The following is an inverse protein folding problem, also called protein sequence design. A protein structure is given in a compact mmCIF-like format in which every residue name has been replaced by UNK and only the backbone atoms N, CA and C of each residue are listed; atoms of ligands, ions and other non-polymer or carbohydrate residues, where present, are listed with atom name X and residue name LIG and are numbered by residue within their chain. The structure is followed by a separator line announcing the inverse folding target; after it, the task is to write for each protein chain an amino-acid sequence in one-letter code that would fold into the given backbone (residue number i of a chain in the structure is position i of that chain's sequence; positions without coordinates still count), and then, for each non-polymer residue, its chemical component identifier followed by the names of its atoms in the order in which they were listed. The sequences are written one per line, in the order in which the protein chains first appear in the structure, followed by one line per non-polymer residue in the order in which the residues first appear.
data_IF_666311696978
#
_entry.id   IF_666311696978
#
_cell.length_a   1.000
_cell.length_b   1.000
_cell.length_c   1.000
_cell.angle_alpha   90.00
_cell.angle_beta   90.00
_cell.angle_gamma   90.00
#
_symmetry.space_group_name_H-M   'P 1'
#
loop_
_entity.id
_entity.type
_entity.pdbx_description
1 polymer ?
#
# COMPACT_ATOMS: atom_id res chain seq x y z
N UNK A 1 -0.69 -46.45 -2.98
CA UNK A 1 -1.40 -45.83 -3.95
C UNK A 1 -1.69 -44.41 -3.17
N UNK A 2 -1.15 -43.82 -1.93
CA UNK A 2 -1.09 -42.63 -1.21
C UNK A 2 -0.16 -41.71 -2.14
N UNK A 3 0.46 -42.07 -2.90
CA UNK A 3 1.07 -40.78 -3.19
C UNK A 3 0.71 -39.74 -4.43
N UNK A 4 -0.42 -40.31 -5.28
CA UNK A 4 -1.04 -39.82 -6.29
C UNK A 4 -2.15 -38.83 -6.09
N UNK A 5 -2.80 -39.18 -5.35
CA UNK A 5 -3.94 -38.92 -4.41
C UNK A 5 -3.11 -37.45 -3.80
N UNK A 6 -2.03 -37.23 -3.15
CA UNK A 6 -1.87 -36.40 -2.18
C UNK A 6 -1.50 -35.43 -3.22
N UNK A 7 -0.81 -35.30 -4.29
CA UNK A 7 -0.37 -35.09 -5.10
C UNK A 7 -1.19 -34.16 -5.92
N UNK A 8 -2.38 -34.62 -6.50
CA UNK A 8 -3.17 -33.70 -7.10
C UNK A 8 -4.07 -32.69 -6.51
N UNK A 9 -4.36 -33.35 -4.72
CA UNK A 9 -4.57 -32.31 -4.17
C UNK A 9 -3.68 -31.44 -3.57
N UNK A 10 -2.52 -31.61 -3.73
CA UNK A 10 -1.34 -30.15 -3.97
C UNK A 10 -1.68 -29.04 -4.89
N UNK A 11 -1.79 -29.98 -6.21
CA UNK A 11 -1.66 -28.79 -7.37
C UNK A 11 -2.97 -28.25 -7.65
N UNK A 12 -4.52 -28.55 -6.66
CA UNK A 12 -5.50 -28.01 -6.94
C UNK A 12 -5.70 -26.85 -5.53
N UNK A 13 -4.75 -27.14 -4.79
CA UNK A 13 -4.61 -26.28 -3.79
C UNK A 13 -3.75 -24.81 -4.13
N UNK A 14 -2.53 -24.87 -4.77
CA UNK A 14 -1.56 -24.51 -5.20
C UNK A 14 -2.18 -23.71 -6.47
N UNK A 15 -3.34 -24.36 -6.97
CA UNK A 15 -3.94 -23.13 -8.63
C UNK A 15 -4.91 -22.80 -7.87
N UNK A 16 -5.38 -23.09 -6.71
CA UNK A 16 -6.81 -22.20 -5.91
C UNK A 16 -6.15 -20.92 -5.45
N UNK A 17 -4.96 -21.02 -4.46
CA UNK A 17 -4.27 -19.60 -3.74
C UNK A 17 -3.48 -19.13 -4.91
N UNK A 18 -3.19 -19.42 -5.77
CA UNK A 18 -3.20 -18.89 -6.66
C UNK A 18 -3.95 -17.35 -7.26
N UNK A 19 -4.93 -18.10 -7.53
CA UNK A 19 -6.34 -17.47 -7.74
C UNK A 19 -6.69 -15.83 -6.97
N UNK A 20 -6.71 -17.06 -5.68
CA UNK A 20 -7.29 -16.16 -4.65
C UNK A 20 -6.04 -15.03 -4.33
N UNK A 21 -4.66 -15.20 -4.46
CA UNK A 21 -3.89 -13.97 -4.39
C UNK A 21 -4.24 -13.52 -5.73
N UNK A 22 -4.29 -13.52 -6.56
CA UNK A 22 -4.71 -12.43 -7.53
C UNK A 22 -6.06 -11.68 -7.59
N UNK A 23 -6.87 -12.43 -6.85
CA UNK A 23 -7.89 -11.48 -6.53
C UNK A 23 -7.98 -11.06 -5.47
N UNK A 24 -7.39 -11.13 -4.71
CA UNK A 24 -6.23 -10.32 -3.29
C UNK A 24 -5.49 -8.67 -4.10
N UNK A 25 -5.29 -9.30 -5.14
CA UNK A 25 -4.05 -8.02 -5.54
C UNK A 25 -5.01 -7.21 -5.85
N UNK A 26 -6.38 -7.72 -7.05
CA UNK A 26 -7.36 -6.70 -7.31
C UNK A 26 -7.96 -5.60 -6.69
N UNK A 27 -8.70 -6.66 -5.54
CA UNK A 27 -9.23 -5.78 -4.10
C UNK A 27 -8.05 -4.26 -3.60
N UNK A 28 -6.92 -5.18 -3.93
CA UNK A 28 -5.91 -4.07 -3.11
C UNK A 28 -5.67 -2.89 -4.00
N UNK A 29 -5.62 -3.32 -5.38
CA UNK A 29 -5.24 -2.40 -6.36
C UNK A 29 -6.74 -0.83 -6.23
N UNK A 30 -7.95 -1.47 -6.47
CA UNK A 30 -9.46 -1.20 -6.07
C UNK A 30 -8.97 -0.27 -5.43
N UNK A 31 -9.22 -0.83 -3.91
CA UNK A 31 -9.05 -0.24 -2.67
C UNK A 31 -8.40 0.95 -2.74
N UNK A 32 -6.67 1.06 -3.43
CA UNK A 32 -5.75 2.11 -3.64
C UNK A 32 -6.48 3.30 -4.52
N UNK A 33 -7.52 3.22 -5.14
CA UNK A 33 -8.10 3.40 -6.02
C UNK A 33 -9.26 5.04 -4.63
N UNK A 34 -9.69 4.50 -3.86
CA UNK A 34 -10.69 4.99 -2.96
C UNK A 34 -10.13 6.14 -2.18
N UNK A 35 -10.61 7.22 -2.08
CA UNK A 35 -10.62 8.07 -0.42
C UNK A 35 -9.91 7.10 0.38
N UNK A 36 -8.04 7.95 0.23
CA UNK A 36 -7.13 7.60 1.71
C UNK A 36 -7.08 8.48 2.65
N UNK A 37 -7.81 7.58 4.04
CA UNK A 37 -7.79 9.10 4.69
C UNK A 37 -6.41 8.76 5.72
N UNK A 38 -5.63 9.61 6.12
CA UNK A 38 -4.36 9.82 7.14
C UNK A 38 -4.33 11.03 8.10
N UNK A 39 -4.47 10.36 9.07
CA UNK A 39 -3.84 11.08 10.60
C UNK A 39 -2.36 10.97 10.40
N UNK A 40 -2.01 12.48 10.92
CA UNK A 40 -0.70 12.88 10.76
C UNK A 40 -0.25 13.85 12.40
N UNK A 41 0.57 13.78 12.73
CA UNK A 41 1.21 14.48 13.79
C UNK A 41 2.20 14.33 14.44
N UNK A 42 3.23 15.83 14.76
CA UNK A 42 4.52 15.31 15.31
C UNK A 42 4.01 15.81 16.67
N UNK A 43 4.62 15.04 17.61
CA UNK A 43 4.37 15.63 19.42
C UNK A 43 5.73 15.72 19.78
N UNK A 44 6.22 17.53 19.83
CA UNK A 44 7.01 17.48 20.47
C UNK A 44 8.57 18.00 19.46
N UNK A 45 8.66 18.60 18.16
CA UNK A 45 9.68 19.15 18.04
C UNK A 45 10.10 19.84 18.51
N UNK A 46 11.55 19.63 19.86
CA UNK A 46 11.83 20.45 20.39
C UNK A 46 13.20 21.33 19.91
N UNK A 47 13.54 22.54 19.79
CA UNK A 47 14.92 23.10 19.13
C UNK A 47 15.31 24.10 20.02
N UNK A 48 16.31 23.98 20.49
CA UNK A 48 17.24 25.24 21.20
C UNK A 48 18.41 25.93 20.60
N UNK A 49 18.12 27.19 20.12
CA UNK A 49 19.04 27.87 19.51
C UNK A 49 19.29 29.36 19.87
N UNK A 50 20.60 29.92 19.55
CA UNK A 50 21.05 31.55 20.01
C UNK A 50 20.60 32.57 18.99
N UNK A 51 19.62 32.92 19.12
CA UNK A 51 18.88 34.15 17.98
C UNK A 51 19.30 35.20 18.28
N UNK A 52 19.25 36.43 17.08
CA UNK A 52 19.05 37.51 17.53
C UNK A 52 17.43 38.14 17.53
N UNK A 53 17.55 39.05 18.50
CA UNK A 53 16.15 39.14 19.11
C UNK A 53 16.53 41.29 19.26
N UNK A 54 15.30 41.69 18.30
CA UNK A 54 15.87 43.51 18.42
C UNK A 54 14.84 43.68 19.56
N UNK A 55 15.41 44.09 20.32
CA UNK A 55 15.02 45.11 21.29
C UNK A 55 13.73 45.95 20.62
N UNK A 56 13.18 46.69 21.42
CA UNK A 56 12.50 48.48 21.29
C UNK A 56 13.47 49.40 21.53
N UNK A 57 14.44 49.27 22.10
CA UNK A 57 15.48 50.01 21.68
C UNK A 57 16.05 50.27 20.36
N UNK A 58 16.02 49.11 19.65
CA UNK A 58 16.56 48.93 18.74
C UNK A 58 17.69 48.14 18.85
N UNK A 59 18.09 48.03 19.76
CA UNK A 59 19.50 47.04 19.79
C UNK A 59 19.08 45.87 19.87
N UNK A 60 20.25 45.26 19.00
CA UNK A 60 20.15 43.27 18.50
C UNK A 60 21.26 42.92 19.99
N UNK A 61 20.15 41.77 20.85
CA UNK A 61 20.63 41.20 21.73
C UNK A 61 20.66 39.65 20.97
N UNK A 62 21.81 39.04 21.43
CA UNK A 62 21.94 37.60 20.86
C UNK A 62 20.92 36.74 22.17
N UNK A 63 20.15 36.06 22.34
CA UNK A 63 19.43 35.52 23.30
C UNK A 63 19.27 33.64 23.18
N UNK A 64 19.38 33.16 23.98
CA UNK A 64 18.71 31.55 23.84
C UNK A 64 17.22 31.44 23.77
N UNK A 65 16.92 30.96 23.07
CA UNK A 65 15.55 30.52 22.63
C UNK A 65 15.70 28.88 22.13
N UNK A 66 14.01 29.04 23.21
CA UNK A 66 14.04 27.44 23.03
C UNK A 66 12.68 27.26 22.08
N UNK A 67 12.72 26.27 21.45
CA UNK A 67 11.18 26.51 20.84
C UNK A 67 10.65 24.84 20.52
N UNK A 68 9.39 24.72 20.97
CA UNK A 68 8.63 23.04 20.66
C UNK A 68 7.65 23.34 19.72
N UNK A 69 7.79 22.62 18.49
CA UNK A 69 6.64 22.67 17.30
C UNK A 69 5.75 21.26 17.92
N UNK A 70 4.49 21.35 17.52
CA UNK A 70 3.83 20.00 17.54
C UNK A 70 2.64 20.48 16.48
N UNK A 71 2.26 19.17 15.95
CA UNK A 71 1.10 19.83 14.90
C UNK A 71 0.52 18.55 14.68
N UNK A 72 -0.39 18.30 14.36
CA UNK A 72 -1.76 17.63 14.09
C UNK A 72 -3.16 17.60 12.91
N UNK A 73 -2.81 16.51 12.03
CA UNK A 73 -3.43 16.72 10.98
C UNK A 73 -4.44 15.29 10.39
N UNK A 74 -5.39 15.95 9.31
CA UNK A 74 -6.01 15.28 9.16
C UNK A 74 -5.97 15.23 7.27
N UNK A 75 -5.16 14.69 6.52
CA UNK A 75 -5.50 14.26 5.02
C UNK A 75 -6.36 13.50 4.05
N UNK A 76 -7.41 13.83 3.44
CA UNK A 76 -7.59 12.73 2.54
C UNK A 76 -7.20 12.81 0.87
N UNK A 77 -6.47 12.00 0.25
CA UNK A 77 -5.60 11.83 -0.59
C UNK A 77 -6.57 10.90 -1.57
N UNK A 78 -7.26 11.22 -2.77
CA UNK A 78 -7.24 10.31 -4.31
C UNK A 78 -6.94 10.54 -5.35
N UNK A 79 -6.93 9.28 -5.89
CA UNK A 79 -6.10 9.22 -7.02
C UNK A 79 -7.16 9.42 -8.08
N UNK A 80 -6.85 9.86 -9.44
CA UNK A 80 -7.78 10.56 -10.61
C UNK A 80 -7.00 9.90 -11.36
N UNK A 81 -7.55 8.87 -11.71
CA UNK A 81 -7.09 7.66 -13.26
C UNK A 81 -7.34 8.45 -14.29
N UNK A 82 -8.67 8.90 -14.36
CA UNK A 82 -8.82 9.75 -15.62
C UNK A 82 -8.00 11.11 -15.63
N UNK A 83 -7.82 11.78 -14.97
CA UNK A 83 -6.93 12.84 -14.96
C UNK A 83 -5.49 12.70 -15.10
N UNK A 84 -5.38 11.30 -14.31
CA UNK A 84 -3.73 11.13 -14.19
C UNK A 84 -3.02 12.00 -13.16
N UNK A 85 -4.10 12.37 -11.98
CA UNK A 85 -3.35 12.93 -11.17
C UNK A 85 -4.01 12.48 -9.53
N UNK A 86 -3.46 13.16 -8.25
CA UNK A 86 -4.39 13.09 -7.18
C UNK A 86 -5.08 14.35 -6.62
N UNK A 87 -5.90 14.37 -5.63
CA UNK A 87 -6.19 15.24 -5.75
C UNK A 87 -6.40 14.86 -3.61
N UNK A 88 -5.65 15.69 -3.09
CA UNK A 88 -5.01 15.87 -1.98
C UNK A 88 -6.21 17.15 -0.68
N UNK A 89 -6.42 16.70 0.40
CA UNK A 89 -7.55 17.87 1.53
C UNK A 89 -7.10 17.43 2.43
N UNK A 90 -6.21 18.81 3.04
CA UNK A 90 -5.73 18.39 4.33
C UNK A 90 -6.11 19.61 5.17
N UNK A 91 -6.72 18.64 6.54
CA UNK A 91 -6.72 19.59 7.85
C UNK A 91 -5.38 19.55 8.55
N UNK A 92 -4.98 20.99 9.10
CA UNK A 92 -4.07 20.81 10.13
C UNK A 92 -3.75 22.22 11.02
N UNK A 93 -3.51 21.70 12.32
CA UNK A 93 -3.34 22.24 13.28
C UNK A 93 -1.93 22.27 13.87
N UNK A 94 -1.69 23.51 14.27
CA UNK A 94 0.15 23.75 14.36
C UNK A 94 -0.10 24.21 15.60
N UNK A 95 0.75 24.16 16.43
CA UNK A 95 1.03 24.64 18.14
C UNK A 95 2.91 25.00 18.30
N UNK A 96 3.02 26.56 18.48
CA UNK A 96 4.19 26.72 18.60
C UNK A 96 4.44 27.68 20.09
N UNK A 97 5.17 26.61 20.72
CA UNK A 97 5.33 27.00 22.21
C UNK A 97 7.09 27.53 22.03
N UNK A 98 7.59 29.10 22.12
CA UNK A 98 8.73 29.72 21.97
C UNK A 98 9.16 29.86 23.12
N UNK A 99 10.14 29.65 24.33
CA UNK A 99 10.48 30.94 24.88
C UNK A 99 11.98 31.41 24.69
N UNK A 100 11.86 32.67 25.11
CA UNK A 100 13.40 33.67 24.80
C UNK A 100 14.14 33.94 25.88
N UNK A 101 15.00 33.77 26.61
CA UNK A 101 15.72 34.82 27.95
C UNK A 101 16.50 35.95 27.04
N UNK A 102 15.87 37.20 27.69
CA UNK A 102 16.90 38.01 27.03
C UNK A 102 17.81 38.91 27.90
N UNK A 103 18.00 38.28 29.23
CA UNK A 103 18.75 38.82 30.39
C UNK A 103 17.70 39.59 31.38
N UNK A 104 16.76 40.19 30.91
CA UNK A 104 16.07 40.84 31.71
C UNK A 104 14.29 40.45 31.85
N UNK A 105 14.56 38.64 31.62
CA UNK A 105 13.32 38.07 32.19
C UNK A 105 12.76 37.20 30.58
N UNK A 106 12.23 36.19 30.62
CA UNK A 106 12.01 35.18 29.94
C UNK A 106 10.68 35.47 29.60
N UNK A 107 10.69 35.97 28.32
CA UNK A 107 9.72 35.89 27.26
C UNK A 107 9.23 34.54 26.73
N UNK A 108 7.91 34.27 27.11
CA UNK A 108 7.65 32.84 26.47
C UNK A 108 5.88 33.31 25.90
N UNK A 109 5.76 32.43 24.52
CA UNK A 109 5.01 33.10 23.67
C UNK A 109 4.36 31.57 23.01
N UNK A 110 3.16 31.33 23.12
CA UNK A 110 1.98 30.17 22.74
C UNK A 110 1.32 30.45 21.38
N UNK A 111 1.82 29.84 20.43
CA UNK A 111 0.77 30.42 18.85
C UNK A 111 0.08 29.38 18.70
N UNK A 112 -1.20 29.11 18.22
CA UNK A 112 -1.97 27.77 17.71
C UNK A 112 -2.05 28.46 16.29
N UNK A 113 -2.11 27.86 15.21
CA UNK A 113 -2.35 28.14 13.91
C UNK A 113 -3.12 27.14 12.97
N UNK A 114 -4.40 27.62 12.69
CA UNK A 114 -4.98 26.49 12.08
C UNK A 114 -4.98 26.89 10.67
N UNK A 115 -5.17 25.51 9.59
CA UNK A 115 -5.42 25.74 8.73
C UNK A 115 -6.34 25.11 8.33
N UNK A 116 -8.27 25.42 8.38
CA UNK A 116 -9.13 23.99 8.59
C UNK A 116 -9.05 23.43 7.48
N UNK A 117 -9.44 23.73 6.24
CA UNK A 117 -8.97 22.72 5.33
C UNK A 117 -8.25 23.52 4.00
N UNK A 118 -6.89 22.88 3.20
CA UNK A 118 -6.28 23.18 2.04
C UNK A 118 -6.30 21.96 0.70
N UNK A 119 -6.67 22.41 -0.05
CA UNK A 119 -7.22 21.78 -1.32
C UNK A 119 -5.97 21.85 -2.34
N UNK A 120 -5.40 20.41 -2.32
CA UNK A 120 -3.89 20.36 -3.23
C UNK A 120 -4.75 19.56 -4.45
N UNK A 121 -4.04 20.17 -5.90
CA UNK A 121 -4.28 19.04 -7.10
C UNK A 121 -2.92 18.50 -7.65
N UNK A 122 -2.07 17.64 -7.83
CA UNK A 122 -0.96 17.61 -8.14
C UNK A 122 -1.59 16.52 -9.67
N UNK A 123 -1.02 16.86 -10.87
CA UNK A 123 -1.48 16.51 -12.16
C UNK A 123 -0.07 16.83 -13.17
N UNK A 124 0.36 15.66 -13.66
CA UNK A 124 1.43 15.83 -14.35
C UNK A 124 0.88 16.17 -15.66
N UNK A 125 1.32 17.05 -16.35
CA UNK A 125 1.05 17.39 -17.86
C UNK A 125 2.01 16.74 -19.08
N UNK A 126 2.82 16.17 -18.87
CA UNK A 126 3.83 15.98 -19.98
C UNK A 126 4.27 14.21 -19.66
N UNK A 127 4.05 13.15 -18.85
CA UNK A 127 3.96 12.05 -18.19
C UNK A 127 2.95 11.16 -19.14
N UNK A 128 3.09 10.29 -19.04
CA UNK A 128 1.80 9.16 -19.86
C UNK A 128 0.86 8.83 -18.60
N UNK A 129 -0.04 9.04 -18.57
CA UNK A 129 -1.09 8.79 -17.58
C UNK A 129 -0.75 7.35 -17.06
N UNK A 130 0.54 7.28 -16.37
CA UNK A 130 0.60 5.51 -15.79
C UNK A 130 -0.80 4.88 -15.04
N UNK A 131 -1.46 5.69 -14.12
CA UNK A 131 -2.63 5.30 -13.29
C UNK A 131 -3.44 4.77 -14.07
N UNK A 132 -3.91 5.23 -15.42
CA UNK A 132 -4.80 4.89 -16.47
C UNK A 132 -4.20 3.73 -16.87
N UNK A 133 -3.18 3.50 -17.63
CA UNK A 133 -2.87 2.04 -17.91
C UNK A 133 -2.80 1.14 -17.13
N UNK A 134 -2.38 1.15 -16.15
CA UNK A 134 -2.62 0.27 -14.41
C UNK A 134 -3.95 -0.09 -14.43
N UNK A 135 -4.73 0.32 -14.58
CA UNK A 135 -6.06 0.21 -14.23
C UNK A 135 -6.53 -1.05 -15.12
N UNK A 136 -6.55 -0.70 -17.08
CA UNK A 136 -6.36 -1.51 -17.64
C UNK A 136 -5.44 -2.39 -17.46
N UNK A 137 -4.34 -2.41 -17.41
CA UNK A 137 -3.12 -3.76 -17.08
C UNK A 137 -4.15 -4.71 -15.76
N UNK A 138 -5.01 -4.02 -14.91
CA UNK A 138 -5.27 -4.64 -14.02
C UNK A 138 -5.98 -5.65 -13.93
N UNK A 139 -7.11 -5.25 -14.92
CA UNK A 139 -8.31 -6.20 -15.12
C UNK A 139 -7.67 -7.05 -16.37
N UNK A 140 -6.70 -6.62 -17.11
CA UNK A 140 -6.40 -7.80 -18.10
C UNK A 140 -5.57 -8.86 -17.37
N UNK A 141 -4.99 -8.57 -15.96
CA UNK A 141 -4.03 -9.51 -15.21
C UNK A 141 -5.32 -10.37 -14.61
N UNK A 142 -6.15 -9.71 -14.43
CA UNK A 142 -7.77 -10.47 -13.43
C UNK A 142 -7.81 -11.48 -14.05
N UNK A 143 -8.14 -11.31 -15.33
CA UNK A 143 -8.91 -12.29 -16.81
C UNK A 143 -7.74 -13.31 -16.93
N UNK A 144 -6.28 -13.00 -17.44
CA UNK A 144 -5.73 -14.04 -17.44
C UNK A 144 -5.00 -14.47 -16.13
N UNK A 145 -5.41 -14.64 -14.84
CA UNK A 145 -5.48 -15.29 -13.69
C UNK A 145 -6.25 -16.28 -13.63
N UNK A 146 -7.86 -15.69 -13.89
CA UNK A 146 -8.87 -16.60 -14.02
C UNK A 146 -8.75 -17.96 -15.54
N UNK A 147 -7.99 -17.50 -16.54
CA UNK A 147 -7.70 -18.51 -17.12
C UNK A 147 -6.99 -19.27 -16.87
N UNK A 148 -5.55 -18.86 -16.16
CA UNK A 148 -4.77 -19.68 -15.41
C UNK A 148 -5.22 -20.96 -14.66
N UNK A 149 -6.10 -20.65 -13.84
CA UNK A 149 -6.93 -21.43 -12.88
C UNK A 149 -7.93 -22.49 -13.68
N UNK A 150 -8.45 -22.31 -14.71
CA UNK A 150 -9.08 -22.67 -15.32
C UNK A 150 -8.00 -23.96 -16.31
N UNK A 151 -6.87 -23.56 -16.72
CA UNK A 151 -5.72 -24.42 -17.45
C UNK A 151 -5.63 -25.44 -16.15
N UNK A 152 -5.14 -24.78 -15.10
CA UNK A 152 -4.20 -25.71 -14.19
C UNK A 152 -5.40 -26.67 -14.05
N UNK A 153 -6.75 -26.59 -13.72
CA UNK A 153 -7.75 -27.14 -13.38
C UNK A 153 -7.95 -28.43 -14.69
N UNK A 154 -8.23 -28.23 -15.74
CA UNK A 154 -8.06 -28.99 -16.55
C UNK A 154 -7.17 -29.97 -17.24
N UNK A 155 -5.82 -29.86 -16.47
CA UNK A 155 -4.50 -30.19 -16.78
C UNK A 155 -4.52 -31.55 -15.76
N UNK A 156 -4.79 -30.95 -14.13
CA UNK A 156 -5.26 -31.88 -13.18
C UNK A 156 -6.12 -32.71 -13.54
N UNK A 157 -7.05 -32.61 -14.42
CA UNK A 157 -7.62 -33.84 -15.07
C UNK A 157 -7.33 -34.96 -15.64
N UNK A 158 -7.03 -33.83 -16.84
CA UNK A 158 -6.06 -34.50 -17.85
C UNK A 158 -4.63 -35.60 -17.54
N UNK A 159 -3.93 -35.22 -16.49
CA UNK A 159 -3.22 -35.59 -15.53
C UNK A 159 -3.36 -37.00 -14.58
N UNK A 160 -5.13 -37.04 -13.98
CA UNK A 160 -5.15 -37.99 -13.38
C UNK A 160 -5.96 -38.85 -14.08
N UNK A 161 -6.68 -38.90 -15.62
CA UNK A 161 -6.96 -39.91 -16.23
C UNK A 161 -6.10 -40.20 -16.50
N UNK A 162 -5.14 -39.93 -16.99
CA UNK A 162 -3.50 -40.41 -17.86
C UNK A 162 -3.00 -41.31 -16.82
N UNK A 163 -2.67 -41.02 -15.67
CA UNK A 163 -2.49 -41.86 -14.12
C UNK A 163 -3.12 -42.87 -14.06
N UNK A 164 -4.82 -42.73 -13.98
CA UNK A 164 -5.72 -43.94 -13.91
C UNK A 164 -5.12 -44.96 -14.78
N UNK A 165 -5.90 -44.33 -16.33
CA UNK A 165 -5.28 -45.89 -17.62
C UNK A 165 -3.81 -46.31 -16.99
N UNK A 166 -2.74 -45.72 -16.95
CA UNK A 166 -1.89 -46.31 -16.79
C UNK A 166 -1.42 -47.07 -15.64
N UNK A 167 -2.40 -47.02 -14.46
CA UNK A 167 -2.45 -47.79 -13.50
C UNK A 167 -3.34 -48.99 -14.38
N UNK A 168 -3.99 -48.68 -14.44
CA UNK A 168 -5.23 -50.15 -15.08
C UNK A 168 -4.30 -50.84 -16.24
N UNK A 169 -3.49 -49.99 -16.97
CA UNK A 169 -2.99 -51.13 -18.16
C UNK A 169 -1.53 -52.07 -17.51
N UNK A 170 -0.90 -51.50 -15.95
CA UNK A 170 -0.71 -52.32 -15.19
C UNK A 170 -1.05 -53.04 -14.48
N UNK A 171 -2.42 -53.36 -14.10
CA UNK A 171 -3.03 -54.09 -13.30
C UNK A 171 -3.12 -55.19 -14.39
N UNK A 172 -4.06 -54.74 -15.60
CA UNK A 172 -4.07 -56.07 -16.42
C UNK A 172 -2.95 -56.64 -16.90
N UNK A 173 -1.51 -55.98 -17.29
CA UNK A 173 -0.33 -56.71 -17.99
C UNK A 173 0.21 -57.74 -16.51
N UNK A 174 -0.12 -57.47 -15.44
CA UNK A 174 0.66 -57.98 -14.26
C UNK A 174 -0.80 -59.44 -14.21
N UNK A 175 -1.88 -58.96 -14.45
CA UNK A 175 -2.89 -60.56 -14.41
C UNK A 175 -2.50 -61.06 -15.66
N UNK A 176 -2.07 -60.82 -16.52
CA UNK A 176 -1.75 -61.72 -17.49
C UNK A 176 -0.70 -62.29 -17.36
N UNK A 177 0.70 -61.42 -17.01
CA UNK A 177 2.15 -62.65 -16.84
C UNK A 177 1.64 -63.43 -15.71
N UNK A 178 0.44 -63.43 -14.57
CA UNK A 178 0.48 -64.30 -13.49
C UNK A 178 -0.18 -65.14 -13.83
N UNK A 179 -1.00 -65.01 -14.98
CA UNK A 179 -2.19 -66.38 -15.86
C UNK A 179 -1.15 -67.16 -16.88
N UNK A 180 -0.13 -66.06 -17.25
CA UNK A 180 0.79 -67.30 -18.05
C UNK A 180 2.04 -67.88 -17.27
N UNK A 181 2.07 -67.69 -15.84
CA UNK A 181 3.18 -68.30 -14.81
C UNK A 181 2.38 -69.50 -14.45
#
# INVERSE_FOLDING_TARGET
SGSSANWSSHATSAARSALDEARARDRAFNARLLPQIALQGDVANYNHAVVPVFLSTGETVFAPQSQNESNMGVSVTQALPWLGGTLKVTSLLDRLDQTANTGNGAIASRTWKSTPFQIEIDQNLFQPREQLWDTRAQALRSSVAEQQYLEAREDIAASTASAFFDYYAATVALQNATANA
#
